data_IF_418310436032
#
_entry.id   IF_418310436032
#
_cell.length_a   1.000
_cell.length_b   1.000
_cell.length_c   1.000
_cell.angle_alpha   90.00
_cell.angle_beta   90.00
_cell.angle_gamma   90.00
#
_symmetry.space_group_name_H-M   'P 1'
#
loop_
_entity.id
_entity.type
_entity.pdbx_description
1 polymer ?
#
# COMPACT_ATOMS: atom_id res chain seq x y z
N UNK A 1 33.00 -33.83 -28.25
CA UNK A 1 32.76 -32.83 -27.76
C UNK A 1 31.31 -32.22 -27.31
N UNK A 2 30.77 -33.62 -26.64
CA UNK A 2 29.11 -33.64 -25.48
C UNK A 2 28.81 -32.83 -24.28
N UNK A 3 28.67 -31.20 -24.66
CA UNK A 3 28.16 -30.62 -23.68
C UNK A 3 27.00 -31.15 -23.08
N UNK A 4 26.66 -31.50 -21.68
CA UNK A 4 26.23 -31.89 -21.10
C UNK A 4 25.56 -30.78 -20.95
N UNK A 5 24.40 -30.47 -21.58
CA UNK A 5 22.64 -29.31 -21.09
C UNK A 5 22.16 -30.01 -19.35
N UNK A 6 22.74 -28.79 -18.13
CA UNK A 6 22.83 -29.01 -17.10
C UNK A 6 20.97 -29.03 -17.08
N UNK A 7 20.04 -29.88 -17.07
CA UNK A 7 18.46 -29.71 -16.55
C UNK A 7 18.35 -28.87 -15.64
N UNK A 8 18.22 -27.74 -15.63
CA UNK A 8 17.96 -27.05 -14.43
C UNK A 8 16.53 -27.68 -13.60
N UNK A 9 15.91 -29.03 -13.09
CA UNK A 9 15.45 -28.99 -12.11
C UNK A 9 14.77 -28.16 -11.13
N UNK A 10 13.95 -27.76 -11.58
CA UNK A 10 13.07 -25.86 -10.60
C UNK A 10 12.12 -27.17 -10.24
N UNK A 11 12.02 -27.97 -9.28
CA UNK A 11 11.31 -28.30 -8.14
C UNK A 11 11.16 -27.06 -7.61
N UNK A 12 9.21 -26.87 -8.02
CA UNK A 12 8.50 -26.23 -7.42
C UNK A 12 8.16 -26.40 -6.33
N UNK A 13 8.91 -26.13 -5.33
CA UNK A 13 8.40 -26.48 -3.77
C UNK A 13 7.21 -26.70 -3.74
N UNK A 14 6.69 -27.68 -3.64
CA UNK A 14 4.57 -27.56 -3.07
C UNK A 14 4.41 -26.05 -2.15
N UNK A 15 3.28 -25.15 -2.27
CA UNK A 15 3.11 -24.21 -1.33
C UNK A 15 2.42 -24.98 -0.53
N UNK A 16 3.08 -24.87 0.74
CA UNK A 16 2.16 -24.96 2.02
C UNK A 16 1.11 -24.32 2.70
N UNK A 17 0.93 -22.87 1.91
CA UNK A 17 0.08 -22.37 1.81
C UNK A 17 -0.69 -21.73 0.88
N UNK A 18 -2.25 -21.73 0.75
CA UNK A 18 -2.51 -20.95 -0.26
C UNK A 18 -2.28 -19.71 -0.74
N UNK A 19 -2.78 -19.14 -1.47
CA UNK A 19 -2.54 -17.61 -2.17
C UNK A 19 -3.35 -16.80 -1.27
N UNK A 20 -2.73 -15.93 -1.03
CA UNK A 20 -3.40 -14.90 0.03
C UNK A 20 -4.60 -13.76 -1.57
N UNK A 21 -5.74 -14.15 -1.12
CA UNK A 21 -6.73 -13.60 -2.47
C UNK A 21 -7.30 -12.57 -1.29
N UNK A 22 -7.45 -11.08 -2.12
CA UNK A 22 -8.05 -9.74 -1.91
C UNK A 22 -8.98 -9.19 -2.62
N UNK A 23 -10.15 -8.60 -2.57
CA UNK A 23 -10.68 -7.48 -3.27
C UNK A 23 -10.41 -6.20 -2.95
N UNK A 24 -9.87 -5.54 -3.94
CA UNK A 24 -9.46 -3.99 -3.49
C UNK A 24 -11.08 -3.22 -3.58
N UNK A 25 -11.24 -2.79 -2.24
CA UNK A 25 -12.55 -2.25 -2.15
C UNK A 25 -12.55 -1.22 -1.04
N UNK A 26 -13.00 -0.13 -0.78
CA UNK A 26 -13.81 0.67 -0.07
C UNK A 26 -14.85 1.52 -0.49
N UNK A 27 -15.63 2.11 0.26
CA UNK A 27 -16.76 2.88 -0.33
C UNK A 27 -17.47 3.83 1.28
N UNK A 28 -17.70 4.69 0.43
CA UNK A 28 -18.79 5.65 1.94
C UNK A 28 -18.53 6.17 2.64
N UNK A 29 -18.08 4.83 3.84
CA UNK A 29 -17.93 5.32 5.62
C UNK A 29 -16.84 4.34 5.70
N UNK A 30 -15.98 4.63 6.71
CA UNK A 30 -15.27 3.14 7.52
C UNK A 30 -16.10 1.82 7.79
N UNK A 31 -17.27 2.31 8.58
CA UNK A 31 -18.26 1.40 8.94
C UNK A 31 -18.92 0.05 7.39
N UNK A 32 -19.19 1.23 7.27
CA UNK A 32 -20.02 0.48 5.70
C UNK A 32 -18.78 -0.16 4.62
N UNK A 33 -17.39 0.45 5.11
CA UNK A 33 -16.70 -0.66 4.25
C UNK A 33 -15.79 -1.82 5.14
N UNK A 34 -15.92 -1.73 6.53
CA UNK A 34 -15.85 -2.72 7.66
C UNK A 34 -16.59 -4.01 7.92
N UNK A 35 -17.67 -3.48 7.43
CA UNK A 35 -19.35 -4.56 7.14
C UNK A 35 -18.82 -4.75 5.80
N UNK A 36 -18.53 -4.74 4.59
CA UNK A 36 -18.15 -5.32 3.35
C UNK A 36 -16.44 -6.27 3.41
N UNK A 37 -15.86 -5.75 4.34
CA UNK A 37 -14.46 -6.89 4.32
C UNK A 37 -14.73 -7.66 5.12
N UNK A 38 -15.98 -7.42 6.60
CA UNK A 38 -16.39 -9.00 6.95
C UNK A 38 -16.96 -9.82 6.52
N UNK A 39 -17.91 -9.32 5.49
CA UNK A 39 -18.53 -10.04 4.37
C UNK A 39 -17.83 -10.92 3.81
N UNK A 40 -16.65 -9.94 2.89
CA UNK A 40 -15.85 -10.83 2.18
C UNK A 40 -14.93 -11.97 2.61
N UNK A 41 -14.11 -11.68 4.29
CA UNK A 41 -13.30 -12.60 4.76
C UNK A 41 -14.15 -14.00 5.27
N UNK A 42 -15.54 -13.47 5.50
CA UNK A 42 -16.25 -15.00 6.00
C UNK A 42 -16.86 -15.76 5.00
N UNK A 43 -17.26 -15.08 3.53
CA UNK A 43 -16.21 -15.75 2.10
C UNK A 43 -15.63 -16.64 1.90
N UNK A 44 -14.39 -16.38 2.44
CA UNK A 44 -13.19 -17.50 2.50
C UNK A 44 -11.80 -16.14 2.01
N UNK A 45 -12.03 -14.83 1.93
CA UNK A 45 -10.75 -14.08 1.23
C UNK A 45 -10.27 -13.77 2.76
N UNK A 46 -8.82 -14.25 2.40
CA UNK A 46 -7.64 -14.02 3.62
C UNK A 46 -6.56 -12.93 3.60
N UNK A 47 -7.01 -11.94 2.95
CA UNK A 47 -6.32 -10.43 2.69
C UNK A 47 -7.08 -9.51 2.43
N UNK A 48 -7.17 -8.62 3.00
CA UNK A 48 -7.26 -6.78 2.97
C UNK A 48 -6.66 -6.31 1.38
N UNK A 49 -7.24 -5.43 0.41
CA UNK A 49 -6.96 -4.34 -0.24
C UNK A 49 -8.01 -3.54 -0.01
N UNK A 50 -7.31 -2.21 0.59
CA UNK A 50 -8.28 -1.37 0.63
C UNK A 50 -7.60 -0.02 -0.22
N UNK A 51 -9.46 0.34 -0.50
CA UNK A 51 -9.30 1.61 -1.74
C UNK A 51 -9.74 2.71 -0.69
N UNK A 52 -8.84 3.69 -0.76
CA UNK A 52 -8.87 5.02 -0.33
C UNK A 52 -9.62 5.96 -1.43
N UNK A 53 -10.40 6.79 -0.82
CA UNK A 53 -10.90 7.92 -1.63
C UNK A 53 -10.06 9.36 -1.93
N UNK A 54 -10.20 9.74 -3.01
CA UNK A 54 -9.65 10.69 -3.50
C UNK A 54 -9.28 12.03 -2.34
N UNK A 55 -9.83 12.53 -1.50
CA UNK A 55 -9.46 13.20 -0.46
C UNK A 55 -8.55 13.02 0.47
N UNK A 56 -8.91 11.22 0.81
CA UNK A 56 -7.48 10.65 1.52
C UNK A 56 -6.34 10.86 0.66
N UNK A 57 -6.36 10.32 -0.33
CA UNK A 57 -5.01 10.13 -1.49
C UNK A 57 -3.93 11.39 -1.09
N UNK A 58 -4.89 12.56 -1.51
CA UNK A 58 -4.50 13.80 -1.61
C UNK A 58 -4.24 14.73 -0.75
N UNK A 59 -4.66 14.17 0.79
CA UNK A 59 -4.04 15.09 1.81
C UNK A 59 -5.03 15.80 2.40
N UNK A 60 -6.31 15.70 1.92
CA UNK A 60 -7.31 16.81 2.33
C UNK A 60 -8.12 16.19 3.16
N UNK A 61 -8.86 16.56 4.22
CA UNK A 61 -9.91 16.41 5.21
C UNK A 61 -10.94 16.13 4.26
N UNK A 62 -12.31 15.33 5.06
CA UNK A 62 -13.71 15.23 4.13
C UNK A 62 -14.21 16.39 3.80
N UNK A 63 -14.41 17.33 4.86
CA UNK A 63 -15.16 18.45 5.08
C UNK A 63 -14.32 19.72 4.34
N UNK A 64 -13.20 19.87 3.61
CA UNK A 64 -12.32 19.93 2.72
C UNK A 64 -13.07 20.57 1.59
N UNK A 65 -13.17 22.05 0.86
CA UNK A 65 -14.26 22.42 -0.25
C UNK A 65 -13.78 21.64 -1.51
N UNK A 66 -12.39 21.50 -1.58
CA UNK A 66 -12.04 20.33 -2.72
C UNK A 66 -12.51 19.11 -2.59
N UNK A 67 -12.51 18.64 -1.61
CA UNK A 67 -13.16 17.58 -0.99
C UNK A 67 -14.73 17.10 -1.51
N UNK A 68 -15.56 17.98 -1.87
CA UNK A 68 -16.79 18.03 -2.03
C UNK A 68 -17.05 17.11 -3.08
N UNK A 69 -18.05 16.48 -3.11
CA UNK A 69 -18.26 15.17 -3.82
C UNK A 69 -17.51 14.25 -4.21
N UNK A 70 -16.29 13.86 -3.14
CA UNK A 70 -15.54 13.05 -3.93
C UNK A 70 -15.23 11.98 -2.05
N UNK A 71 -15.48 12.19 -1.37
CA UNK A 71 -16.10 11.91 0.04
C UNK A 71 -16.29 10.31 -0.32
N UNK A 72 -15.79 9.49 0.01
CA UNK A 72 -16.21 8.11 0.11
C UNK A 72 -17.00 7.68 -1.35
N UNK A 73 -16.35 8.42 -2.29
CA UNK A 73 -17.39 8.23 -3.65
C UNK A 73 -16.09 6.88 -4.22
N UNK A 74 -15.37 6.85 -4.19
CA UNK A 74 -13.92 5.73 -4.89
C UNK A 74 -13.03 4.77 -4.12
N UNK A 75 -13.27 4.81 -2.73
CA UNK A 75 -12.61 4.55 -1.84
C UNK A 75 -13.11 4.85 -0.55
N UNK A 76 -12.90 4.18 0.52
CA UNK A 76 -13.14 4.93 1.82
C UNK A 76 -12.49 5.80 2.13
N UNK A 77 -13.15 6.68 3.03
CA UNK A 77 -12.66 8.17 3.58
C UNK A 77 -11.88 7.53 5.01
N UNK A 78 -10.81 8.46 5.31
CA UNK A 78 -9.97 8.14 6.48
C UNK A 78 -9.65 9.75 6.62
N UNK A 79 -10.06 10.69 7.55
CA UNK A 79 -9.19 11.45 8.29
C UNK A 79 -8.81 11.77 9.90
N UNK A 80 -9.09 10.79 10.43
CA UNK A 80 -8.52 10.42 11.73
C UNK A 80 -8.36 9.09 12.03
N UNK A 81 -7.32 8.80 13.56
CA UNK A 81 -7.31 7.88 13.67
C UNK A 81 -8.81 6.77 14.32
N UNK A 82 -10.22 7.73 14.35
CA UNK A 82 -10.88 7.11 14.48
C UNK A 82 -11.72 5.81 13.45
N UNK A 83 -11.37 6.46 12.00
CA UNK A 83 -12.04 6.02 10.94
C UNK A 83 -10.96 5.10 10.55
N UNK A 84 -9.97 5.12 10.96
CA UNK A 84 -9.31 3.59 10.81
C UNK A 84 -9.60 2.61 11.85
N UNK A 85 -9.50 2.58 12.98
CA UNK A 85 -10.59 1.80 14.14
C UNK A 85 -11.41 1.41 13.98
N UNK A 86 -13.20 2.63 13.27
CA UNK A 86 -14.12 2.33 12.65
C UNK A 86 -13.90 0.86 10.91
N UNK A 87 -12.88 1.23 10.63
CA UNK A 87 -12.38 0.51 9.29
C UNK A 87 -12.22 -1.19 9.73
N UNK A 88 -11.15 -0.98 10.59
CA UNK A 88 -10.76 -2.61 11.33
C UNK A 88 -11.15 -3.38 12.08
N UNK A 89 -12.77 -2.52 12.64
CA UNK A 89 -13.04 -3.15 13.90
C UNK A 89 -13.12 -4.61 13.59
N UNK A 90 -13.12 -5.51 14.81
CA UNK A 90 -13.47 -6.88 15.29
C UNK A 90 -12.61 -7.50 13.92
N UNK A 91 -11.80 -7.13 13.16
CA UNK A 91 -10.76 -7.68 12.39
C UNK A 91 -9.51 -7.93 12.60
N UNK A 92 -9.08 -8.91 12.97
CA UNK A 92 -7.73 -9.39 13.48
C UNK A 92 -6.08 -9.17 12.48
N UNK A 93 -5.64 -7.87 12.66
CA UNK A 93 -4.86 -7.19 11.74
C UNK A 93 -3.23 -8.21 12.31
N UNK A 94 -3.35 -8.74 13.54
CA UNK A 94 -1.95 -9.41 13.27
C UNK A 94 -2.00 -10.63 12.67
N UNK A 95 -3.44 -11.27 12.12
CA UNK A 95 -3.08 -12.61 11.16
C UNK A 95 -3.77 -11.78 9.96
N UNK A 96 -4.43 -10.70 10.05
CA UNK A 96 -4.18 -10.31 8.28
C UNK A 96 -3.39 -9.86 7.47
N UNK A 97 -2.85 -10.01 6.36
CA UNK A 97 -2.07 -8.90 5.40
C UNK A 97 -2.82 -8.09 4.62
N UNK A 98 -2.80 -7.30 4.90
CA UNK A 98 -3.19 -5.41 4.48
C UNK A 98 -2.57 -4.88 3.34
N UNK A 99 -2.67 -4.61 2.22
CA UNK A 99 -2.58 -4.31 1.21
C UNK A 99 -3.09 -2.75 1.09
N UNK A 100 -2.38 -1.68 1.16
CA UNK A 100 -3.28 0.09 0.90
C UNK A 100 -2.41 0.28 -0.26
N UNK A 101 -3.58 0.75 -1.50
CA UNK A 101 -3.34 1.13 -2.53
C UNK A 101 -3.20 2.88 -2.23
N UNK A 102 -1.76 3.30 -1.78
CA UNK A 102 -1.64 4.66 -1.31
C UNK A 102 -0.51 5.61 -1.48
N UNK A 103 -0.48 6.37 -1.92
CA UNK A 103 1.19 7.13 -2.15
C UNK A 103 1.21 8.69 -0.92
N UNK A 104 1.11 9.64 -1.59
CA UNK A 104 1.14 10.91 -0.70
C UNK A 104 1.48 10.80 0.38
N UNK A 105 -0.08 9.68 1.28
CA UNK A 105 -0.45 9.86 2.49
C UNK A 105 0.04 8.58 3.06
N UNK A 106 0.91 7.81 2.43
CA UNK A 106 0.93 6.13 2.77
C UNK A 106 2.26 6.39 4.02
N UNK A 107 3.01 7.16 4.36
CA UNK A 107 3.59 7.39 5.79
C UNK A 107 2.37 7.37 7.01
N UNK A 108 1.39 8.87 6.82
CA UNK A 108 0.51 9.00 7.39
C UNK A 108 -0.68 7.88 7.75
N UNK A 109 -0.89 7.05 6.79
CA UNK A 109 -1.87 6.10 6.74
C UNK A 109 -1.25 4.64 7.10
N UNK A 110 0.10 4.43 6.96
CA UNK A 110 0.68 3.52 7.78
C UNK A 110 0.90 3.60 9.50
N UNK A 111 0.91 5.00 9.72
CA UNK A 111 1.41 5.29 11.40
C UNK A 111 -0.04 5.03 11.64
N UNK A 112 -1.06 5.44 11.68
CA UNK A 112 -2.69 5.07 11.91
C UNK A 112 -3.11 3.68 12.34
N UNK A 113 -2.53 2.87 11.02
CA UNK A 113 -2.48 0.92 10.95
C UNK A 113 -2.10 0.54 12.20
N UNK A 114 -0.87 1.66 12.43
CA UNK A 114 0.51 1.01 13.00
C UNK A 114 -0.23 1.32 15.04
N UNK A 115 -0.96 2.41 14.92
CA UNK A 115 -1.57 2.73 16.17
C UNK A 115 -2.80 2.04 16.54
N UNK A 116 -3.75 1.61 15.37
CA UNK A 116 -4.96 0.86 15.79
C UNK A 116 -4.32 -0.32 15.83
N UNK A 117 -3.27 -1.21 15.81
CA UNK A 117 -2.46 -2.74 15.51
C UNK A 117 -2.25 -2.50 17.35
N UNK A 118 -1.48 -1.16 17.51
CA UNK A 118 -0.88 -1.48 19.43
C UNK A 118 -2.19 -1.13 20.40
N UNK A 119 -3.06 -0.04 19.99
CA UNK A 119 -4.03 -0.09 20.75
C UNK A 119 -5.02 -1.73 21.05
N UNK A 120 -5.20 -2.50 19.73
CA UNK A 120 -6.11 -3.72 19.77
C UNK A 120 -4.88 -4.59 20.32
N UNK A 121 -4.14 -4.55 20.74
CA UNK A 121 -3.06 -5.52 21.19
C UNK A 121 -2.09 -6.15 20.13
N UNK A 122 -2.07 -5.89 19.01
CA UNK A 122 -1.48 -6.38 18.18
C UNK A 122 -0.18 -5.77 18.09
N UNK A 123 1.33 -6.97 18.37
CA UNK A 123 2.76 -6.60 18.03
C UNK A 123 2.84 -6.12 16.41
N UNK A 124 3.35 -5.13 16.25
CA UNK A 124 4.03 -4.19 15.05
C UNK A 124 4.70 -5.63 14.45
N UNK A 125 5.51 -6.19 14.77
CA UNK A 125 6.05 -7.20 13.86
C UNK A 125 5.35 -8.52 13.84
N UNK A 126 4.07 -8.24 14.12
CA UNK A 126 3.11 -9.20 13.01
C UNK A 126 2.50 -9.03 12.25
N UNK A 127 2.25 -7.46 12.04
CA UNK A 127 1.69 -6.59 10.97
C UNK A 127 2.33 -7.28 10.00
N UNK A 128 1.31 -7.78 8.80
CA UNK A 128 1.77 -8.08 7.57
C UNK A 128 1.08 -7.44 6.02
N UNK A 129 2.12 -6.86 5.39
CA UNK A 129 1.06 -6.56 4.50
C UNK A 129 1.86 -5.04 3.50
N UNK A 130 1.37 -4.51 2.52
CA UNK A 130 2.21 -3.47 1.74
C UNK A 130 1.29 -1.70 1.68
N UNK A 131 2.11 -0.88 1.55
CA UNK A 131 2.00 0.06 1.23
C UNK A 131 2.59 0.47 -0.34
N UNK A 132 1.59 1.34 -0.95
CA UNK A 132 2.32 1.20 -2.88
C UNK A 132 3.34 2.28 -2.44
N UNK A 133 3.42 3.30 -2.18
CA UNK A 133 3.78 4.70 -1.59
C UNK A 133 5.27 4.95 -2.82
N UNK A 134 4.38 5.09 -4.06
CA UNK A 134 5.24 5.49 -5.16
C UNK A 134 4.99 6.65 -5.72
N UNK A 135 5.76 7.59 -5.12
CA UNK A 135 5.34 9.01 -5.07
C UNK A 135 6.00 9.38 -6.95
N UNK A 136 6.74 9.12 -7.38
CA UNK A 136 7.31 9.50 -8.95
C UNK A 136 5.85 9.05 -9.46
N UNK A 137 5.50 7.90 -9.74
CA UNK A 137 4.65 7.72 -10.63
C UNK A 137 3.47 9.21 -11.01
N UNK A 138 3.22 9.13 -9.21
CA UNK A 138 2.34 10.59 -8.92
C UNK A 138 2.51 11.60 -9.89
N UNK A 139 3.29 12.35 -9.51
CA UNK A 139 3.63 13.32 -10.65
C UNK A 139 4.22 13.09 -12.15
N UNK A 140 4.20 12.08 -12.51
CA UNK A 140 4.31 11.71 -14.07
C UNK A 140 3.04 11.73 -14.80
N UNK A 141 1.66 10.78 -14.00
CA UNK A 141 0.91 10.69 -14.62
C UNK A 141 -0.35 10.83 -14.21
N UNK A 142 -0.60 10.30 -12.55
CA UNK A 142 -1.84 10.52 -11.76
C UNK A 142 -1.72 11.66 -11.09
N UNK A 143 -1.43 12.57 -10.36
CA UNK A 143 -1.62 13.81 -10.16
C UNK A 143 -2.18 13.92 -8.77
N UNK A 144 -2.16 12.46 -7.90
CA UNK A 144 -2.90 11.98 -6.43
C UNK A 144 -1.23 12.88 -5.62
N UNK A 145 -0.66 14.19 -5.24
CA UNK A 145 0.55 14.07 -4.34
C UNK A 145 -0.15 15.33 -3.65
N UNK A 146 0.68 15.42 -2.04
CA UNK A 146 0.58 16.16 -1.09
C UNK A 146 1.49 17.54 -0.84
N UNK A 147 2.68 16.62 -1.42
CA UNK A 147 3.97 17.57 -1.21
C UNK A 147 4.85 17.97 -2.18
N UNK A 148 5.78 18.53 -2.25
CA UNK A 148 6.47 18.15 -3.56
C UNK A 148 7.70 17.32 -3.33
N UNK A 149 8.29 17.12 -4.90
CA UNK A 149 8.86 15.56 -4.93
C UNK A 149 10.08 15.38 -3.85
N UNK A 150 10.98 16.56 -3.25
CA UNK A 150 12.08 16.06 -1.95
C UNK A 150 11.46 15.32 -0.85
N UNK A 151 10.72 16.35 -0.50
CA UNK A 151 10.02 16.01 0.56
C UNK A 151 9.18 14.83 0.50
N UNK A 152 8.39 14.33 -0.46
CA UNK A 152 7.82 13.01 -0.73
C UNK A 152 8.82 12.12 -0.82
N UNK A 153 10.00 12.47 -1.34
CA UNK A 153 10.52 11.27 -1.16
C UNK A 153 11.66 10.87 -0.13
N UNK A 154 11.75 11.56 1.05
CA UNK A 154 12.05 11.82 2.51
C UNK A 154 11.36 11.31 3.32
N UNK A 155 9.72 11.08 2.97
CA UNK A 155 8.38 10.58 3.87
C UNK A 155 8.86 8.96 3.03
N UNK A 156 9.27 8.66 1.87
CA UNK A 156 9.32 7.47 1.26
C UNK A 156 10.40 6.61 1.93
N UNK A 157 11.81 7.47 2.44
CA UNK A 157 12.65 6.71 2.88
C UNK A 157 12.37 6.86 4.55
N UNK A 158 11.99 7.67 4.93
CA UNK A 158 11.60 7.51 6.99
C UNK A 158 10.38 6.23 6.96
N UNK A 159 9.78 6.33 5.77
CA UNK A 159 8.49 4.71 6.06
C UNK A 159 9.34 3.88 5.13
N UNK A 160 10.53 3.70 4.76
CA UNK A 160 11.21 2.47 4.48
C UNK A 160 12.15 1.70 5.70
N UNK A 161 12.94 2.81 6.46
CA UNK A 161 13.56 3.33 7.92
C UNK A 161 12.81 2.07 8.86
N UNK A 162 11.56 2.88 9.35
CA UNK A 162 10.98 2.41 10.06
C UNK A 162 9.86 1.51 10.18
N UNK A 163 10.17 0.34 8.73
CA UNK A 163 9.23 -0.36 8.50
C UNK A 163 10.22 -1.78 8.89
N UNK A 164 11.71 -1.61 8.24
CA UNK A 164 12.80 -2.40 8.69
C UNK A 164 13.04 -2.45 9.99
N UNK A 165 12.87 -1.41 10.84
CA UNK A 165 12.75 -2.08 12.19
C UNK A 165 11.60 -2.32 13.26
N UNK A 166 10.58 -2.12 13.00
CA UNK A 166 9.47 -1.89 14.02
C UNK A 166 8.70 -3.13 13.42
N UNK A 167 8.45 -3.04 11.90
CA UNK A 167 7.39 -3.94 10.82
C UNK A 167 7.99 -4.53 9.78
N UNK A 168 9.24 -5.47 10.09
CA UNK A 168 9.94 -6.30 9.13
C UNK A 168 9.28 -7.05 7.99
N UNK A 169 7.66 -7.42 8.17
CA UNK A 169 6.76 -8.51 7.60
C UNK A 169 5.97 -7.23 6.87
N UNK A 170 6.35 -6.11 6.50
CA UNK A 170 5.55 -5.03 5.85
C UNK A 170 6.68 -4.90 4.56
N UNK A 171 6.14 -4.81 3.09
CA UNK A 171 6.47 -4.24 2.27
C UNK A 171 6.15 -2.79 1.88
N UNK A 172 6.98 -2.06 2.46
CA UNK A 172 6.93 -0.24 2.42
C UNK A 172 6.35 0.62 0.82
N UNK A 173 7.31 0.00 -0.05
CA UNK A 173 7.34 0.27 -1.42
C UNK A 173 6.70 -0.73 -2.62
N UNK A 174 6.03 -0.13 -3.19
CA UNK A 174 5.62 -1.04 -4.66
C UNK A 174 5.58 -0.19 -5.79
N UNK A 175 6.52 -0.11 -6.82
CA UNK A 175 7.03 0.44 -7.78
C UNK A 175 6.13 0.10 -8.46
N UNK A 176 4.97 0.73 -8.90
CA UNK A 176 4.11 0.58 -10.17
C UNK A 176 4.00 1.72 -11.21
N UNK A 177 3.60 0.47 -12.56
CA UNK A 177 3.87 1.53 -13.70
C UNK A 177 2.69 1.35 -14.60
N UNK A 178 1.98 0.96 -14.12
CA UNK A 178 0.51 0.83 -14.94
C UNK A 178 0.11 1.94 -14.97
N UNK A 179 0.16 2.63 -14.47
CA UNK A 179 -0.37 4.26 -14.47
C UNK A 179 0.03 4.70 -15.99
N UNK A 180 1.38 5.03 -15.79
CA UNK A 180 2.27 5.08 -16.94
C UNK A 180 1.62 4.89 -18.42
N UNK A 181 1.23 3.51 -18.88
CA UNK A 181 0.75 2.94 -19.77
C UNK A 181 -0.38 3.24 -19.48
N UNK A 182 -1.64 3.58 -18.65
CA UNK A 182 -3.07 4.64 -18.97
C UNK A 182 -2.58 5.76 -19.26
N UNK A 183 -1.60 6.66 -18.94
CA UNK A 183 -0.98 7.92 -19.78
C UNK A 183 -0.64 7.53 -21.33
N UNK A 184 -0.35 6.68 -21.73
CA UNK A 184 0.08 6.68 -22.93
C UNK A 184 1.11 6.06 -23.09
N UNK A 185 2.17 5.45 -22.62
CA UNK A 185 2.86 4.89 -22.45
C UNK A 185 3.30 3.76 -23.45
N UNK A 186 4.21 3.56 -24.05
CA UNK A 186 4.32 1.96 -24.69
C UNK A 186 4.82 0.97 -23.69
N UNK A 187 4.45 -0.57 -23.34
CA UNK A 187 5.16 -1.09 -22.85
C UNK A 187 6.96 -1.06 -22.41
N UNK A 188 7.56 -0.83 -23.53
CA UNK A 188 8.88 -0.20 -23.37
C UNK A 188 9.22 1.24 -22.74
N UNK A 189 8.59 2.26 -22.66
CA UNK A 189 8.61 3.51 -22.38
C UNK A 189 8.06 2.91 -20.54
N UNK A 190 7.19 2.33 -20.42
CA UNK A 190 6.40 2.30 -18.81
C UNK A 190 7.99 1.34 -17.98
N UNK A 191 8.69 0.14 -18.74
CA UNK A 191 9.65 -0.29 -18.07
C UNK A 191 10.91 0.55 -17.99
N UNK A 192 11.02 1.68 -18.95
CA UNK A 192 12.22 2.47 -18.54
C UNK A 192 11.79 4.10 -17.79
N UNK A 193 11.01 3.98 -17.26
CA UNK A 193 10.40 5.08 -16.60
C UNK A 193 10.18 4.10 -14.94
N UNK A 194 9.97 3.01 -14.76
CA UNK A 194 9.67 2.42 -13.71
C UNK A 194 10.72 1.92 -12.91
N UNK A 195 12.32 1.83 -13.76
CA UNK A 195 13.21 1.33 -12.72
C UNK A 195 14.11 2.54 -12.45
N UNK A 196 14.36 3.52 -13.28
CA UNK A 196 14.97 4.75 -12.80
C UNK A 196 14.04 5.22 -10.99
N UNK A 197 12.76 4.58 -11.39
CA UNK A 197 12.11 5.25 -9.94
C UNK A 197 12.38 4.37 -8.90
N UNK A 198 12.87 3.17 -9.37
CA UNK A 198 12.70 2.28 -8.06
C UNK A 198 14.43 2.65 -7.87
N UNK A 199 15.32 2.87 -8.79
CA UNK A 199 16.45 3.05 -8.30
C UNK A 199 16.55 4.28 -7.40
N UNK A 200 15.83 5.71 -7.74
CA UNK A 200 15.47 6.78 -6.97
C UNK A 200 15.12 6.45 -5.59
N UNK A 201 14.05 5.69 -5.31
CA UNK A 201 13.22 5.26 -4.10
C UNK A 201 14.77 4.55 -3.19
N UNK A 202 15.68 3.32 -3.77
CA UNK A 202 17.04 3.03 -3.29
C UNK A 202 17.80 3.73 -2.67
N UNK A 203 18.01 4.57 -3.63
CA UNK A 203 19.10 5.92 -3.47
C UNK A 203 18.63 6.75 -2.33
N UNK A 204 17.34 6.97 -2.06
CA UNK A 204 17.22 8.21 -1.14
C UNK A 204 16.98 7.39 0.20
N UNK A 205 16.79 5.84 0.42
CA UNK A 205 17.32 5.39 1.92
C UNK A 205 19.01 5.51 2.41
N UNK A 206 18.91 5.93 2.97
CA UNK A 206 20.34 5.73 4.12
C UNK A 206 20.85 4.74 4.05
N UNK A 207 22.40 4.56 3.52
CA UNK A 207 23.20 3.57 3.71
C UNK A 207 23.24 2.62 5.46
N UNK A 208 22.23 3.59 6.28
CA UNK A 208 22.67 2.82 7.50
C UNK A 208 21.22 2.02 7.81
N UNK A 209 19.80 2.76 7.28
CA UNK A 209 18.92 2.02 7.49
C UNK A 209 18.08 0.81 6.78
N UNK A 210 19.06 0.09 6.07
CA UNK A 210 18.40 -1.18 5.79
C UNK A 210 19.48 -2.44 6.12
#
# INVERSE_FOLDING_TARGET
>A
NGAARRRISRTVAARDKPWIMRTYSGHSTPEASNALYRENLARGQTGLSVAFDLPTQTGYDSDHPLAKGEVGRTGVPIGHVGDLRALFDGIDLGRMNTSMTINATAAWLLALYATVAEETGVELSALSGTTQNDIIKEYLSRGTYAFPPGPSMRLIADTVAYTVEHVPRWNPVNICSYHLQEAGATSVQEIAYAMPTAIAVVGAVPAGGV
#
